data_IF_815592679724
#
_entry.id   IF_815592679724
#
_cell.length_a   1.000
_cell.length_b   1.000
_cell.length_c   1.000
_cell.angle_alpha   90.00
_cell.angle_beta   90.00
_cell.angle_gamma   90.00
#
_symmetry.space_group_name_H-M   'P 1'
#
loop_
_entity.id
_entity.type
_entity.pdbx_description
1 polymer ?
#
# COMPACT_ATOMS: atom_id res chain seq x y z
N UNK A 1 -9.51 -19.45 10.02
CA UNK A 1 -9.77 -18.61 11.26
C UNK A 1 -9.26 -17.50 11.15
N UNK A 2 -8.79 -16.97 10.82
CA UNK A 2 -8.20 -15.48 10.62
C UNK A 2 -8.90 -14.15 10.47
N UNK A 3 -10.54 -13.97 10.72
CA UNK A 3 -11.00 -12.73 10.20
C UNK A 3 -10.71 -11.91 11.55
N UNK A 4 -10.17 -11.27 11.89
CA UNK A 4 -9.95 -9.97 12.87
C UNK A 4 -11.09 -8.85 12.27
N UNK A 5 -12.39 -9.39 12.85
CA UNK A 5 -13.17 -8.21 12.38
C UNK A 5 -13.56 -6.98 13.37
N UNK A 6 -14.05 -6.25 13.03
CA UNK A 6 -14.19 -4.55 13.51
C UNK A 6 -14.37 -5.14 15.55
N UNK A 7 -14.27 -4.53 16.13
CA UNK A 7 -14.46 -4.40 17.57
C UNK A 7 -14.58 -2.81 17.60
N UNK A 8 -15.46 -2.51 18.40
CA UNK A 8 -15.69 -0.86 18.82
C UNK A 8 -15.45 0.12 17.32
N UNK A 9 -15.89 0.02 16.41
CA UNK A 9 -15.68 0.93 15.08
C UNK A 9 -14.20 0.75 14.73
N UNK A 10 -13.21 0.39 15.06
CA UNK A 10 -11.79 -0.12 14.75
C UNK A 10 -11.78 -1.53 13.93
N UNK A 11 -11.19 -1.26 12.77
CA UNK A 11 -11.16 -2.43 12.01
C UNK A 11 -10.32 -3.38 12.33
N UNK A 12 -10.88 -4.69 12.14
CA UNK A 12 -9.46 -5.86 12.88
C UNK A 12 -8.48 -5.81 12.91
N UNK A 13 -8.06 -6.45 13.99
CA UNK A 13 -6.33 -6.31 14.06
C UNK A 13 -6.18 -7.82 13.93
N UNK A 14 -5.24 -7.67 12.64
CA UNK A 14 -4.69 -8.56 12.87
C UNK A 14 -2.79 -9.10 13.37
N UNK A 15 -2.58 -10.24 13.52
CA UNK A 15 -1.49 -10.37 14.22
C UNK A 15 -0.06 -9.74 12.81
N UNK A 16 0.70 -9.00 13.73
CA UNK A 16 2.07 -8.87 12.90
C UNK A 16 3.41 -9.57 13.91
N UNK A 17 4.46 -9.92 12.81
CA UNK A 17 5.54 -9.94 13.62
C UNK A 17 6.39 -9.10 14.22
N UNK A 18 7.12 -9.34 15.74
CA UNK A 18 7.52 -9.05 16.78
C UNK A 18 9.24 -9.39 16.48
N UNK A 19 9.89 -8.48 16.26
CA UNK A 19 11.41 -8.83 16.00
C UNK A 19 12.01 -7.89 17.43
N UNK A 20 13.67 -8.76 17.62
CA UNK A 20 14.28 -8.46 18.16
C UNK A 20 14.33 -6.61 18.57
N UNK A 21 14.55 -5.87 17.33
CA UNK A 21 14.80 -4.27 17.34
C UNK A 21 13.73 -3.77 17.77
N UNK A 22 12.39 -4.47 18.13
CA UNK A 22 10.80 -3.93 18.32
C UNK A 22 11.32 -4.38 20.38
N UNK A 23 11.62 -5.66 20.68
CA UNK A 23 12.16 -6.01 21.96
C UNK A 23 12.95 -5.09 22.74
N UNK A 24 14.33 -4.53 21.83
CA UNK A 24 15.11 -4.34 22.53
C UNK A 24 14.94 -2.56 22.99
N UNK A 25 13.45 -1.68 22.09
CA UNK A 25 13.14 -0.33 21.56
C UNK A 25 12.06 -0.63 23.23
N UNK A 26 11.68 -1.42 23.68
CA UNK A 26 10.63 -2.16 24.75
C UNK A 26 11.35 -2.10 26.13
N UNK A 27 12.55 -2.09 26.21
CA UNK A 27 13.59 -2.37 26.99
C UNK A 27 13.37 -3.65 27.36
N UNK A 28 12.74 -4.74 27.05
CA UNK A 28 12.24 -6.00 27.65
C UNK A 28 13.34 -7.08 28.33
N UNK A 29 14.46 -6.67 27.51
CA UNK A 29 15.74 -6.96 27.89
C UNK A 29 16.23 -6.31 29.05
N UNK A 30 16.12 -5.09 29.87
CA UNK A 30 16.32 -4.26 30.94
C UNK A 30 15.40 -5.15 32.07
N UNK A 31 14.48 -5.60 31.98
CA UNK A 31 13.24 -6.54 32.28
C UNK A 31 14.06 -7.72 32.59
N UNK A 32 14.57 -8.38 32.36
CA UNK A 32 15.43 -9.63 32.02
C UNK A 32 15.24 -10.55 31.35
N UNK A 33 14.46 -10.73 30.53
CA UNK A 33 14.13 -11.17 29.14
C UNK A 33 15.36 -11.40 28.40
N UNK A 34 15.31 -12.64 27.57
CA UNK A 34 16.76 -13.54 27.02
C UNK A 34 16.02 -13.36 25.89
N UNK A 35 16.67 -13.15 24.74
CA UNK A 35 15.93 -13.39 23.04
C UNK A 35 16.99 -12.94 22.26
N UNK A 36 17.02 -13.73 21.33
CA UNK A 36 18.75 -14.13 19.75
C UNK A 36 18.47 -12.65 19.04
N UNK A 37 19.41 -11.98 18.95
CA UNK A 37 19.15 -11.47 17.42
C UNK A 37 19.26 -11.91 16.54
N UNK A 38 17.92 -12.43 15.92
CA UNK A 38 17.96 -12.42 14.73
C UNK A 38 17.31 -12.26 14.02
N UNK A 39 17.28 -12.77 12.56
CA UNK A 39 16.37 -12.16 11.30
C UNK A 39 14.79 -12.67 11.42
N UNK A 40 14.22 -13.84 12.03
CA UNK A 40 13.22 -14.63 12.59
C UNK A 40 12.68 -13.45 13.57
N UNK A 41 10.95 -13.29 13.61
CA UNK A 41 10.84 -13.13 14.63
C UNK A 41 10.74 -13.73 15.99
N UNK A 42 10.41 -12.77 17.05
CA UNK A 42 10.31 -13.76 18.10
C UNK A 42 9.41 -14.13 18.87
N UNK A 43 7.83 -13.19 18.61
CA UNK A 43 6.70 -13.20 18.75
C UNK A 43 5.76 -12.61 17.88
N UNK A 44 4.28 -12.58 18.13
CA UNK A 44 3.45 -12.05 17.28
C UNK A 44 2.86 -10.78 18.16
N UNK A 45 2.33 -9.79 17.65
CA UNK A 45 1.24 -8.51 18.25
C UNK A 45 0.00 -8.08 17.61
N UNK A 46 -1.04 -8.30 18.63
CA UNK A 46 -2.08 -8.03 18.08
C UNK A 46 -2.12 -6.48 18.67
N UNK A 47 -2.72 -5.23 18.05
CA UNK A 47 -2.27 -4.24 18.38
C UNK A 47 -0.80 -3.99 19.58
N UNK A 48 -0.88 -3.84 20.61
CA UNK A 48 -0.46 -3.52 21.37
C UNK A 48 -0.38 -4.77 22.78
N UNK A 49 -0.65 -5.59 22.42
CA UNK A 49 -1.07 -7.15 22.88
C UNK A 49 0.41 -7.82 22.42
N UNK A 50 1.22 -8.48 23.35
CA UNK A 50 2.49 -9.45 22.84
C UNK A 50 2.08 -10.68 23.39
N UNK A 51 2.34 -11.62 21.87
CA UNK A 51 1.79 -13.21 22.05
C UNK A 51 2.87 -13.89 21.38
N UNK A 52 3.35 -14.82 22.80
CA UNK A 52 4.49 -16.11 22.24
C UNK A 52 4.03 -17.16 22.59
N UNK A 53 4.19 -17.89 21.68
CA UNK A 53 3.14 -19.62 21.33
C UNK A 53 2.09 -19.73 22.28
N UNK A 54 1.35 -18.52 21.55
CA UNK A 54 -0.30 -18.74 21.98
C UNK A 54 -0.35 -17.84 23.87
N UNK A 55 0.40 -17.40 24.01
CA UNK A 55 0.14 -16.79 25.52
C UNK A 55 0.49 -15.67 25.22
N UNK A 56 -0.45 -14.58 26.08
CA UNK A 56 -0.04 -13.02 25.66
C UNK A 56 0.86 -13.23 27.37
N UNK A 57 1.67 -12.40 26.67
CA UNK A 57 2.42 -12.33 27.63
C UNK A 57 2.65 -10.88 28.52
N UNK A 58 2.98 -9.96 27.67
CA UNK A 58 2.55 -8.33 28.18
C UNK A 58 1.63 -7.37 27.26
N UNK A 59 1.08 -6.54 27.40
CA UNK A 59 0.54 -5.44 26.53
C UNK A 59 1.42 -4.06 26.96
N UNK A 60 1.87 -2.95 25.87
CA UNK A 60 2.29 -1.58 25.84
C UNK A 60 1.35 -0.91 25.87
N UNK A 61 1.39 -0.06 27.11
CA UNK A 61 0.78 1.31 27.08
C UNK A 61 1.30 2.55 27.08
N UNK A 62 0.48 3.55 26.76
CA UNK A 62 1.34 4.81 27.55
C UNK A 62 2.36 5.59 26.38
N UNK A 63 2.56 4.76 25.42
CA UNK A 63 3.68 5.20 24.35
C UNK A 63 3.04 6.93 23.49
N UNK A 64 3.94 7.96 23.85
CA UNK A 64 4.06 9.15 22.82
C UNK A 64 5.39 9.69 22.58
N UNK A 65 5.93 11.16 21.80
CA UNK A 65 6.75 10.94 21.30
C UNK A 65 8.04 11.45 22.36
N UNK A 66 7.27 11.43 23.60
CA UNK A 66 8.64 11.39 24.83
C UNK A 66 9.07 10.36 25.19
N UNK A 67 7.94 9.66 25.65
CA UNK A 67 7.81 8.58 26.24
C UNK A 67 7.71 7.08 25.79
N UNK A 68 8.06 6.05 26.32
CA UNK A 68 8.02 4.81 25.84
C UNK A 68 7.35 4.05 26.95
N UNK A 69 6.46 3.12 26.15
CA UNK A 69 5.08 2.53 26.35
C UNK A 69 5.43 1.93 28.02
N UNK A 70 4.58 2.06 28.89
CA UNK A 70 4.48 0.69 30.22
C UNK A 70 4.50 -0.59 29.81
N UNK A 71 5.12 -1.54 30.33
CA UNK A 71 4.97 -3.41 29.94
C UNK A 71 3.95 -3.64 31.14
N UNK A 72 2.77 -3.82 30.48
CA UNK A 72 2.15 -4.18 31.64
C UNK A 72 2.00 -6.54 31.75
N UNK A 73 2.93 -6.60 32.16
CA UNK A 73 2.75 -8.37 32.06
C UNK A 73 1.27 -8.83 32.68
N UNK A 74 1.28 -9.93 31.63
CA UNK A 74 0.27 -10.64 32.63
C UNK A 74 0.30 -11.39 33.76
N UNK A 75 -0.67 -11.80 34.45
CA UNK A 75 -0.58 -12.54 35.87
C UNK A 75 0.09 -14.03 35.44
N UNK A 76 1.16 -14.06 36.53
CA UNK A 76 1.99 -15.07 36.72
C UNK A 76 3.01 -15.74 35.54
N UNK A 77 3.25 -14.26 34.43
CA UNK A 77 3.74 -14.17 33.64
C UNK A 77 5.37 -13.81 34.38
N UNK A 78 6.76 -14.40 34.09
CA UNK A 78 8.07 -13.92 34.73
C UNK A 78 8.95 -13.88 33.53
N UNK A 79 9.96 -13.27 33.85
CA UNK A 79 11.30 -12.76 32.13
C UNK A 79 11.79 -14.60 32.03
N UNK A 80 11.72 -14.70 31.10
CA UNK A 80 12.14 -16.21 30.84
C UNK A 80 12.99 -15.84 29.14
N UNK A 81 13.76 -17.11 28.68
CA UNK A 81 14.17 -17.10 27.74
C UNK A 81 13.40 -17.52 26.29
N UNK A 82 12.98 -16.50 25.07
CA UNK A 82 12.63 -16.32 24.11
C UNK A 82 13.20 -17.07 22.74
N UNK A 83 12.43 -18.03 22.20
CA UNK A 83 13.19 -18.87 21.02
C UNK A 83 12.77 -17.84 19.86
N UNK A 84 12.93 -17.63 18.50
CA UNK A 84 12.56 -17.24 17.35
C UNK A 84 11.34 -18.23 17.03
N UNK A 85 10.26 -17.30 16.06
CA UNK A 85 9.24 -18.11 15.51
C UNK A 85 9.80 -19.12 14.55
N UNK A 86 9.32 -20.36 14.27
CA UNK A 86 9.51 -21.44 13.88
C UNK A 86 8.40 -20.87 12.41
N UNK A 87 9.31 -19.90 11.51
CA UNK A 87 8.23 -19.66 10.00
C UNK A 87 8.56 -21.06 9.12
N UNK A 88 9.75 -21.66 9.28
CA UNK A 88 9.68 -23.00 8.12
C UNK A 88 8.36 -23.60 8.69
N UNK A 89 7.91 -23.87 9.72
CA UNK A 89 6.94 -24.86 9.99
C UNK A 89 5.55 -24.16 10.25
N UNK A 90 5.23 -22.63 10.16
CA UNK A 90 4.12 -21.85 10.47
C UNK A 90 4.02 -22.15 8.82
N UNK A 91 4.74 -22.03 7.97
CA UNK A 91 4.53 -22.05 6.45
C UNK A 91 4.20 -23.14 5.54
N UNK A 92 4.51 -24.05 6.13
CA UNK A 92 4.39 -25.76 5.90
C UNK A 92 2.58 -25.78 6.69
N UNK A 93 2.40 -25.35 7.69
CA UNK A 93 1.02 -25.62 8.32
C UNK A 93 -0.09 -24.75 7.41
N UNK A 94 0.27 -23.77 6.82
CA UNK A 94 -0.62 -22.21 5.96
C UNK A 94 0.00 -22.66 4.24
N UNK A 95 0.35 -23.56 3.94
CA UNK A 95 0.48 -24.00 2.67
C UNK A 95 -0.29 -24.01 1.73
N UNK A 96 -1.42 -24.67 1.80
CA UNK A 96 -2.79 -24.80 1.62
C UNK A 96 -3.65 -23.48 0.98
N UNK A 97 -3.88 -22.51 2.40
CA UNK A 97 -4.26 -21.62 2.67
C UNK A 97 -3.41 -20.60 1.56
N UNK A 98 -2.27 -20.65 1.96
CA UNK A 98 -1.45 -19.61 0.92
C UNK A 98 -1.05 -19.95 -0.69
N UNK A 99 -1.74 -21.08 -0.88
CA UNK A 99 -2.13 -21.56 -2.60
C UNK A 99 -2.84 -20.94 -2.66
N UNK A 100 -4.17 -20.98 -2.43
CA UNK A 100 -5.43 -20.68 -2.57
C UNK A 100 -5.08 -18.83 -2.67
N UNK A 101 -4.56 -18.35 -1.78
CA UNK A 101 -5.00 -16.78 -1.65
C UNK A 101 -3.78 -16.20 -3.05
N UNK A 102 -2.89 -16.50 -3.37
CA UNK A 102 -1.98 -16.50 -3.95
C UNK A 102 -2.29 -16.35 -5.17
N UNK A 103 -3.02 -17.78 -5.81
CA UNK A 103 -3.02 -18.31 -7.24
C UNK A 103 -4.52 -17.23 -7.38
N UNK A 104 -5.78 -17.57 -6.72
CA UNK A 104 -6.32 -16.47 -7.07
C UNK A 104 -6.47 -15.19 -6.85
N UNK A 105 -5.26 -14.33 -6.43
CA UNK A 105 -4.31 -13.18 -6.77
C UNK A 105 -3.97 -12.79 -8.03
N UNK A 106 -2.98 -13.75 -8.30
CA UNK A 106 -2.31 -13.99 -9.77
C UNK A 106 -3.14 -13.88 -10.94
N UNK A 107 -4.74 -14.79 -10.36
CA UNK A 107 -5.12 -14.99 -11.25
C UNK A 107 -6.28 -13.24 -11.49
N UNK A 108 -6.97 -12.92 -10.90
CA UNK A 108 -7.54 -11.71 -10.55
C UNK A 108 -6.26 -10.25 -11.14
N UNK A 109 -5.08 -10.38 -11.35
CA UNK A 109 -4.45 -9.41 -11.90
C UNK A 109 -4.47 -9.91 -13.14
N UNK A 110 -3.94 -11.38 -13.78
CA UNK A 110 -3.83 -11.76 -14.77
C UNK A 110 -4.68 -11.49 -16.00
N UNK A 111 -6.59 -11.50 -15.48
CA UNK A 111 -7.64 -11.44 -16.41
C UNK A 111 -8.31 -10.14 -16.43
N UNK A 112 -7.75 -9.25 -15.37
CA UNK A 112 -7.88 -7.73 -15.11
C UNK A 112 -6.62 -7.56 -16.50
N UNK A 113 -5.91 -7.64 -16.15
CA UNK A 113 -4.19 -7.23 -17.29
C UNK A 113 -4.99 -7.67 -18.67
N UNK A 114 -5.54 -8.90 -18.69
CA UNK A 114 -5.59 -9.09 -20.55
C UNK A 114 -7.03 -8.06 -20.46
N UNK A 115 -7.98 -8.22 -19.82
CA UNK A 115 -9.34 -7.17 -20.17
C UNK A 115 -8.79 -5.95 -20.79
N UNK A 116 -7.80 -5.36 -20.06
CA UNK A 116 -7.41 -4.15 -20.42
C UNK A 116 -6.61 -4.13 -21.15
N UNK A 117 -5.53 -4.84 -21.56
CA UNK A 117 -4.20 -5.08 -22.40
C UNK A 117 -4.65 -5.17 -24.05
N UNK A 118 -6.62 -5.87 -23.89
CA UNK A 118 -6.53 -6.45 -25.38
C UNK A 118 -7.10 -5.14 -25.83
N UNK A 119 -6.57 -4.17 -27.62
CA UNK A 119 -7.03 -3.75 -27.73
C UNK A 119 -8.43 -4.18 -28.69
N UNK A 120 -9.29 -3.91 -28.57
CA UNK A 120 -10.86 -4.44 -29.08
C UNK A 120 -10.87 -3.37 -30.05
N UNK A 121 -11.12 -4.92 -32.02
CA UNK A 121 -11.27 -3.78 -32.87
C UNK A 121 -11.77 -2.60 -32.74
N UNK A 122 -11.48 -1.64 -33.26
CA UNK A 122 -12.28 -0.49 -33.67
C UNK A 122 -13.66 -0.69 -34.92
N UNK A 123 -14.81 -0.46 -34.13
CA UNK A 123 -15.89 -0.45 -34.96
C UNK A 123 -15.24 0.48 -36.35
N UNK A 124 -16.18 0.13 -37.49
CA UNK A 124 -16.60 1.18 -38.47
C UNK A 124 -17.11 2.42 -37.78
N UNK A 125 -16.52 3.86 -37.44
CA UNK A 125 -17.72 4.88 -37.35
C UNK A 125 -18.83 4.96 -38.76
N UNK A 126 -18.31 4.44 -39.79
CA UNK A 126 -19.39 4.73 -40.83
C UNK A 126 -20.75 3.60 -40.39
N UNK A 127 -20.35 2.48 -40.24
CA UNK A 127 -21.26 1.67 -39.69
C UNK A 127 -22.04 2.41 -38.17
N UNK A 128 -21.63 3.42 -37.82
CA UNK A 128 -22.43 3.18 -36.63
C UNK A 128 -23.08 4.59 -36.64
N UNK A 129 -23.71 4.74 -37.78
CA UNK A 129 -25.04 5.95 -38.23
C UNK A 129 -24.63 7.82 -37.56
N UNK A 130 -23.38 7.79 -37.92
CA UNK A 130 -22.86 8.99 -37.32
C UNK A 130 -22.53 9.11 -35.56
N UNK A 131 -23.09 8.40 -35.00
CA UNK A 131 -22.88 8.79 -33.64
C UNK A 131 -21.89 8.21 -33.09
N UNK A 132 -21.02 9.51 -31.87
CA UNK A 132 -19.97 8.99 -31.31
C UNK A 132 -20.03 7.70 -30.40
N UNK A 133 -19.97 6.78 -30.10
CA UNK A 133 -20.27 5.54 -28.97
C UNK A 133 -19.05 5.52 -28.52
N UNK A 134 -17.86 6.14 -28.79
CA UNK A 134 -16.97 5.76 -27.97
C UNK A 134 -16.81 7.15 -27.08
N UNK A 135 -17.35 8.93 -27.15
CA UNK A 135 -17.89 9.60 -26.33
C UNK A 135 -18.73 9.36 -25.77
N UNK A 136 -19.72 8.46 -26.44
CA UNK A 136 -20.86 8.20 -24.94
C UNK A 136 -20.25 6.99 -23.96
N UNK A 137 -19.75 6.20 -24.56
CA UNK A 137 -18.96 4.93 -23.65
C UNK A 137 -18.06 5.81 -22.67
N UNK A 138 -17.58 7.28 -22.85
CA UNK A 138 -16.78 7.52 -21.85
C UNK A 138 -17.68 8.63 -20.73
N UNK A 139 -18.63 9.11 -20.99
CA UNK A 139 -19.87 9.36 -20.32
C UNK A 139 -19.84 8.57 -19.40
N UNK A 140 -20.78 7.51 -19.97
CA UNK A 140 -21.05 6.32 -19.26
C UNK A 140 -20.33 5.90 -17.79
N UNK A 141 -19.17 5.72 -18.49
CA UNK A 141 -17.66 5.25 -17.39
C UNK A 141 -17.99 6.36 -16.70
N UNK A 142 -17.33 7.69 -16.50
CA UNK A 142 -17.41 8.69 -16.23
C UNK A 142 -18.52 8.60 -14.42
N UNK A 143 -20.23 8.41 -14.91
CA UNK A 143 -21.23 8.37 -14.53
C UNK A 143 -21.10 6.86 -13.55
N UNK A 144 -21.11 5.57 -14.05
CA UNK A 144 -21.09 4.27 -13.74
C UNK A 144 -19.97 3.99 -12.67
N UNK A 145 -18.49 4.34 -13.25
CA UNK A 145 -17.40 4.08 -12.54
C UNK A 145 -16.69 2.96 -12.76
N UNK A 146 -17.63 2.48 -14.14
CA UNK A 146 -17.16 0.80 -14.43
C UNK A 146 -16.79 1.11 -16.05
N UNK A 147 -16.24 0.25 -16.69
CA UNK A 147 -15.51 0.18 -17.82
C UNK A 147 -17.29 -0.19 -18.80
N UNK A 148 -16.95 0.45 -19.82
CA UNK A 148 -18.00 0.06 -21.09
C UNK A 148 -17.67 -0.20 -22.02
N UNK A 149 -18.32 -1.20 -22.75
CA UNK A 149 -18.20 -1.29 -23.75
C UNK A 149 -19.11 -0.87 -24.67
N UNK A 150 -18.79 -0.95 -26.13
CA UNK A 150 -19.78 -0.46 -27.17
C UNK A 150 -19.79 -2.19 -28.06
N UNK A 151 -21.13 -2.72 -28.31
CA UNK A 151 -21.71 -3.98 -28.53
C UNK A 151 -22.33 -3.96 -29.83
N UNK A 152 -22.51 -4.59 -30.75
CA UNK A 152 -23.56 -4.76 -31.58
C UNK A 152 -24.07 -6.03 -31.21
N UNK A 153 -25.60 -5.15 -31.41
CA UNK A 153 -26.91 -5.81 -31.09
C UNK A 153 -27.29 -6.53 -32.41
N UNK A 154 -27.62 -5.65 -33.38
CA UNK A 154 -27.60 -6.35 -34.64
C UNK A 154 -27.13 -5.90 -35.96
N UNK A 155 -27.22 -5.86 -37.05
CA UNK A 155 -26.77 -5.29 -38.45
C UNK A 155 -26.37 -4.24 -38.61
N UNK A 156 -27.43 -3.05 -37.70
CA UNK A 156 -27.09 -1.84 -37.72
C UNK A 156 -27.16 -1.23 -36.65
N UNK A 157 -27.30 -1.87 -35.46
CA UNK A 157 -27.37 -1.66 -34.41
C UNK A 157 -26.52 -1.49 -32.71
N UNK A 158 -25.94 -0.72 -32.43
CA UNK A 158 -25.00 -0.72 -30.90
C UNK A 158 -25.35 -0.45 -30.03
N UNK A 159 -24.98 -1.33 -28.99
CA UNK A 159 -25.65 -0.57 -27.58
C UNK A 159 -24.32 -0.30 -26.60
N UNK A 160 -24.23 0.19 -25.62
CA UNK A 160 -23.29 0.47 -24.67
C UNK A 160 -23.73 0.29 -23.20
N UNK A 161 -22.77 -0.88 -23.13
CA UNK A 161 -22.83 -2.14 -21.67
C UNK A 161 -22.02 -1.82 -20.80
N UNK A 162 -21.85 -2.22 -19.53
CA UNK A 162 -20.63 -2.42 -18.51
C UNK A 162 -19.93 -3.78 -19.31
N UNK A 163 -18.44 -3.16 -19.76
CA UNK A 163 -17.90 -4.82 -20.37
C UNK A 163 -17.61 -5.86 -19.63
N UNK A 164 -17.99 -6.08 -18.13
CA UNK A 164 -18.31 -7.20 -17.69
C UNK A 164 -19.37 -8.19 -17.55
N UNK A 165 -20.48 -7.36 -18.13
CA UNK A 165 -21.38 -8.08 -18.37
C UNK A 165 -21.40 -8.10 -19.80
N UNK A 166 -21.09 -7.46 -20.87
CA UNK A 166 -21.15 -8.03 -22.29
C UNK A 166 -20.03 -9.38 -22.78
N UNK A 167 -18.82 -9.48 -21.50
CA UNK A 167 -18.23 -10.57 -21.71
C UNK A 167 -19.15 -11.66 -21.06
N UNK A 168 -20.05 -11.62 -19.76
CA UNK A 168 -20.70 -12.76 -19.23
C UNK A 168 -21.73 -13.63 -20.16
N UNK A 169 -22.30 -12.35 -21.25
CA UNK A 169 -23.51 -12.09 -22.02
C UNK A 169 -23.11 -12.91 -23.37
N UNK A 170 -21.58 -12.73 -23.35
CA UNK A 170 -21.18 -13.57 -24.53
C UNK A 170 -20.61 -12.55 -25.91
N UNK A 171 -21.15 -11.40 -25.67
CA UNK A 171 -21.04 -10.41 -26.89
C UNK A 171 -19.73 -9.78 -27.04
N UNK A 172 -19.63 -9.16 -27.95
CA UNK A 172 -18.45 -9.01 -28.72
C UNK A 172 -18.14 -7.30 -28.32
N UNK A 173 -17.12 -6.95 -27.76
CA UNK A 173 -16.87 -5.88 -27.35
C UNK A 173 -16.59 -5.04 -28.95
N UNK A 174 -16.80 -4.42 -29.46
CA UNK A 174 -16.40 -3.65 -30.36
C UNK A 174 -15.48 -2.32 -30.01
N UNK A 175 -15.33 -1.29 -29.18
CA UNK A 175 -14.94 -0.42 -28.67
C UNK A 175 -14.50 -0.44 -26.93
N UNK A 176 -13.97 -0.84 -26.30
CA UNK A 176 -13.93 -0.66 -24.70
C UNK A 176 -12.44 0.56 -24.82
N UNK A 177 -12.43 1.16 -23.60
CA UNK A 177 -11.31 2.32 -23.17
C UNK A 177 -10.09 1.20 -23.22
N UNK A 178 -9.14 1.74 -24.17
CA UNK A 178 -7.56 1.31 -23.80
C UNK A 178 -6.85 2.14 -22.75
N UNK A 179 -6.50 0.77 -21.99
CA UNK A 179 -5.46 1.44 -21.23
C UNK A 179 -3.69 1.66 -21.49
N UNK A 180 -3.03 2.75 -21.44
CA UNK A 180 -2.19 2.68 -22.18
C UNK A 180 -1.20 2.64 -21.28
N UNK A 181 -1.23 2.32 -19.64
CA UNK A 181 0.09 2.17 -19.02
C UNK A 181 -0.51 0.73 -17.94
N UNK A 182 0.03 0.13 -17.20
CA UNK A 182 -0.19 -0.78 -16.56
C UNK A 182 0.54 -0.49 -15.13
N UNK A 183 0.68 -0.32 -13.65
CA UNK A 183 1.66 0.31 -12.74
C UNK A 183 1.22 -0.79 -11.85
N UNK A 184 2.61 -1.36 -11.15
CA UNK A 184 2.70 -1.55 -9.88
C UNK A 184 2.65 -0.54 -8.72
N UNK A 185 1.90 -0.17 -8.53
CA UNK A 185 1.92 1.21 -7.33
C UNK A 185 2.62 0.29 -6.17
N UNK A 186 4.30 0.62 -5.84
CA UNK A 186 5.29 0.81 -4.96
C UNK A 186 5.47 1.54 -3.92
N UNK A 187 5.50 1.55 -2.58
CA UNK A 187 5.16 2.88 -1.56
C UNK A 187 6.47 2.17 -0.80
N UNK A 188 7.25 1.24 -0.65
CA UNK A 188 7.88 0.98 0.48
C UNK A 188 7.26 0.38 1.58
N UNK A 189 6.25 -0.25 1.44
CA UNK A 189 5.35 -0.93 2.57
C UNK A 189 5.36 -2.44 1.96
N UNK A 190 5.01 -3.46 2.94
CA UNK A 190 4.44 -4.78 3.36
C UNK A 190 3.88 -5.30 2.03
N UNK A 191 2.67 -4.35 2.06
CA UNK A 191 1.44 -4.92 1.17
C UNK A 191 1.84 -4.67 -0.13
N UNK A 192 2.27 -3.14 -0.69
CA UNK A 192 3.34 -3.30 -2.14
C UNK A 192 4.21 -3.81 -2.36
N UNK A 193 4.91 -4.56 -1.62
CA UNK A 193 5.64 -5.23 -1.76
C UNK A 193 4.88 -6.81 -2.38
N UNK A 194 4.28 -7.00 -1.40
CA UNK A 194 3.44 -8.44 -2.03
C UNK A 194 2.75 -8.11 -3.55
N UNK A 195 1.77 -6.93 -4.14
CA UNK A 195 1.52 -6.70 -5.10
C UNK A 195 2.21 -6.64 -6.63
N UNK A 196 3.58 -5.98 -5.96
CA UNK A 196 4.83 -6.06 -7.04
C UNK A 196 5.24 -7.58 -7.48
N UNK A 197 5.56 -8.36 -6.36
CA UNK A 197 5.68 -9.77 -6.79
C UNK A 197 5.05 -10.78 -7.65
N UNK A 198 3.97 -10.58 -7.04
CA UNK A 198 1.86 -10.89 -7.74
C UNK A 198 2.31 -10.77 -9.51
N UNK A 199 2.25 -9.68 -9.68
CA UNK A 199 2.28 -8.66 -10.77
C UNK A 199 3.79 -9.09 -11.60
N UNK A 200 4.72 -9.45 -11.07
CA UNK A 200 5.55 -10.35 -11.64
C UNK A 200 5.12 -11.79 -12.22
N UNK A 201 4.12 -12.68 -11.59
CA UNK A 201 3.62 -13.62 -11.51
C UNK A 201 2.94 -14.06 -12.40
N UNK A 202 2.17 -13.04 -12.68
CA UNK A 202 0.91 -12.71 -13.69
C UNK A 202 0.58 -11.64 -15.01
N UNK A 203 1.58 -11.10 -15.03
CA UNK A 203 1.99 -9.89 -16.09
C UNK A 203 3.25 -9.89 -15.96
N UNK A 204 3.95 -10.41 -18.28
CA UNK A 204 4.72 -10.19 -18.73
C UNK A 204 5.65 -8.69 -18.01
N UNK A 205 6.66 -8.65 -17.29
CA UNK A 205 7.52 -7.83 -17.27
C UNK A 205 7.66 -6.36 -17.91
N UNK A 206 7.88 -6.42 -19.25
CA UNK A 206 7.61 -5.69 -20.54
C UNK A 206 6.69 -4.73 -20.22
N UNK A 207 5.77 -5.19 -19.83
CA UNK A 207 4.21 -4.89 -19.89
C UNK A 207 3.63 -4.08 -18.95
N UNK A 208 4.39 -3.27 -17.85
CA UNK A 208 3.78 -3.02 -16.55
C UNK A 208 4.92 -1.98 -16.13
N UNK A 209 5.13 -1.52 -15.12
CA UNK A 209 5.81 -0.37 -14.42
C UNK A 209 5.39 -0.41 -13.06
N UNK A 210 6.88 -0.09 -12.48
CA UNK A 210 6.66 0.05 -11.22
C UNK A 210 6.76 1.40 -10.88
N UNK A 211 6.36 2.07 -10.25
CA UNK A 211 6.02 3.29 -9.36
C UNK A 211 6.26 3.81 -8.28
N UNK A 212 7.48 4.33 -7.78
CA UNK A 212 7.72 4.55 -6.55
C UNK A 212 7.49 6.21 -6.51
N UNK A 213 6.85 7.07 -5.36
CA UNK A 213 6.49 8.35 -5.24
C UNK A 213 7.23 8.46 -3.48
N UNK A 214 8.59 9.23 -4.33
CA UNK A 214 8.93 10.01 -3.22
C UNK A 214 8.91 10.94 -3.05
N UNK A 215 8.33 11.53 -1.96
CA UNK A 215 7.35 12.67 -1.21
C UNK A 215 8.73 13.62 -0.38
N UNK A 216 9.86 13.23 -0.47
CA UNK A 216 10.46 14.17 0.45
C UNK A 216 10.48 13.74 2.05
N UNK A 217 9.52 13.16 2.37
CA UNK A 217 9.42 12.59 3.66
C UNK A 217 9.42 11.10 4.04
N UNK A 218 10.19 10.70 3.23
CA UNK A 218 9.77 8.78 3.60
C UNK A 218 10.85 8.87 4.92
N UNK A 219 10.30 7.55 5.54
CA UNK A 219 11.31 6.85 6.25
C UNK A 219 12.63 6.62 5.69
N UNK A 220 13.86 7.03 6.21
CA UNK A 220 15.04 6.60 5.75
C UNK A 220 15.48 4.85 5.20
N UNK A 221 14.44 3.89 5.72
CA UNK A 221 14.54 2.67 5.54
C UNK A 221 13.59 2.45 4.17
N UNK A 222 13.01 3.43 3.98
CA UNK A 222 11.99 3.22 2.76
C UNK A 222 12.71 3.59 1.37
N UNK A 223 13.76 4.67 1.48
CA UNK A 223 14.51 4.66 0.18
C UNK A 223 15.61 3.46 0.34
N UNK A 224 16.38 3.02 1.15
CA UNK A 224 17.03 2.07 1.24
C UNK A 224 16.67 0.98 0.23
N UNK A 225 15.27 0.87 1.26
CA UNK A 225 14.89 -0.27 0.95
C UNK A 225 14.18 -0.54 -0.85
N UNK A 226 13.69 0.61 -1.55
CA UNK A 226 13.59 0.90 -2.53
C UNK A 226 14.64 0.33 -3.72
N UNK A 227 15.74 0.96 -3.24
CA UNK A 227 16.94 0.32 -3.67
C UNK A 227 16.92 -0.65 -3.90
N UNK A 228 17.36 -1.61 -3.01
CA UNK A 228 17.62 -3.16 -2.85
C UNK A 228 16.34 -3.90 -3.46
N UNK A 229 15.09 -3.33 -3.57
CA UNK A 229 14.00 -3.88 -4.15
C UNK A 229 14.41 -3.85 -5.89
N UNK A 230 14.53 -2.82 -5.90
CA UNK A 230 14.81 -2.32 -7.28
C UNK A 230 15.92 -3.40 -8.05
N UNK A 231 16.96 -3.26 -7.45
CA UNK A 231 18.03 -4.26 -7.74
C UNK A 231 17.63 -5.73 -7.75
N UNK A 232 17.65 -6.35 -6.91
CA UNK A 232 16.46 -7.77 -6.68
C UNK A 232 15.64 -7.89 -7.80
N UNK A 233 14.72 -7.20 -8.10
CA UNK A 233 13.94 -7.36 -9.39
C UNK A 233 14.57 -7.20 -10.62
N UNK A 234 15.19 -6.67 -10.96
CA UNK A 234 15.89 -5.89 -12.33
C UNK A 234 16.95 -7.60 -12.38
N UNK A 235 17.32 -8.25 -11.41
CA UNK A 235 18.67 -9.23 -11.52
C UNK A 235 17.50 -10.51 -11.82
N UNK A 236 16.14 -10.41 -11.61
CA UNK A 236 15.39 -11.57 -12.05
C UNK A 236 14.61 -10.98 -13.53
N UNK A 237 14.05 -10.15 -13.83
CA UNK A 237 13.19 -9.18 -14.46
C UNK A 237 13.88 -7.83 -15.34
N UNK A 238 14.91 -7.94 -16.11
CA UNK A 238 16.41 -7.06 -16.72
C UNK A 238 15.19 -5.98 -17.17
N UNK A 239 14.45 -6.17 -17.79
CA UNK A 239 13.09 -5.69 -18.77
C UNK A 239 11.96 -4.90 -17.74
N UNK A 240 11.78 -5.12 -16.39
CA UNK A 240 11.12 -4.90 -15.65
C UNK A 240 11.86 -3.34 -15.30
N UNK A 241 10.26 -2.06 -15.57
CA UNK A 241 10.55 -0.54 -15.72
C UNK A 241 10.77 -0.35 -14.41
N UNK A 242 11.71 0.51 -13.28
CA UNK A 242 11.42 1.24 -12.13
C UNK A 242 11.50 3.25 -12.91
N UNK A 243 10.18 3.28 -11.72
CA UNK A 243 9.89 4.71 -12.06
C UNK A 243 9.89 5.71 -10.85
N UNK A 244 10.75 6.74 -10.74
CA UNK A 244 10.37 7.53 -9.35
C UNK A 244 9.82 8.89 -9.44
N UNK A 245 8.38 8.98 -9.00
CA UNK A 245 7.81 9.92 -9.06
C UNK A 245 8.20 11.11 -7.71
N UNK A 246 8.68 12.09 -8.48
CA UNK A 246 9.55 13.09 -6.88
C UNK A 246 8.63 14.73 -7.28
N UNK A 247 8.75 15.21 -6.37
CA UNK A 247 8.89 16.95 -7.22
C UNK A 247 10.03 17.43 -6.73
N UNK A 248 9.92 18.69 -8.31
CA UNK A 248 11.22 19.34 -8.56
C UNK A 248 11.78 20.08 -7.38
N UNK A 249 10.58 20.68 -6.55
CA UNK A 249 10.90 21.60 -5.00
C UNK A 249 11.03 20.43 -4.22
N UNK A 250 11.65 21.01 -3.02
CA UNK A 250 12.28 19.99 -1.75
C UNK A 250 11.26 20.41 -0.59
N UNK A 251 10.61 19.21 -0.28
CA UNK A 251 9.80 19.84 1.30
C UNK A 251 9.75 20.33 1.87
N UNK A 252 11.13 20.98 2.43
CA UNK A 252 10.98 21.83 3.65
C UNK A 252 10.85 23.71 2.77
N UNK A 253 11.05 23.42 1.34
CA UNK A 253 10.65 24.63 0.83
C UNK A 253 9.28 25.22 0.68
N UNK A 254 7.99 24.44 0.41
CA UNK A 254 6.83 23.73 0.44
C UNK A 254 6.66 24.30 2.34
N UNK A 255 7.39 23.83 3.43
CA UNK A 255 6.91 24.19 4.41
C UNK A 255 7.08 25.61 4.89
N UNK A 256 8.10 26.34 4.27
CA UNK A 256 8.33 27.57 3.84
C UNK A 256 7.29 28.29 3.61
N UNK A 257 6.93 27.60 2.25
CA UNK A 257 5.78 28.33 1.97
C UNK A 257 4.22 28.63 2.10
N UNK A 258 3.96 27.56 2.52
CA UNK A 258 2.52 26.86 2.88
C UNK A 258 2.50 27.12 4.27
N UNK A 259 3.67 26.65 5.11
CA UNK A 259 3.35 25.83 6.20
C UNK A 259 3.78 24.45 6.47
N UNK A 260 3.26 24.25 7.63
CA UNK A 260 2.78 22.73 8.51
C UNK A 260 2.02 22.23 7.72
N UNK A 261 2.13 20.85 7.12
CA UNK A 261 0.73 20.40 6.79
C UNK A 261 0.01 19.62 8.18
N UNK A 262 -1.57 19.36 8.17
CA UNK A 262 -2.42 19.01 9.40
C UNK A 262 -3.45 18.64 8.91
N UNK A 263 -4.25 17.55 9.72
CA UNK A 263 -4.84 16.85 9.69
C UNK A 263 -6.07 17.46 8.64
N UNK A 264 -6.32 18.89 8.88
CA UNK A 264 -7.63 19.35 7.90
C UNK A 264 -6.78 19.96 6.58
N UNK A 265 -5.32 19.74 6.83
CA UNK A 265 -4.67 20.71 5.25
C UNK A 265 -3.69 19.81 4.95
N UNK A 266 -3.90 18.84 4.48
CA UNK A 266 -2.90 17.68 3.77
C UNK A 266 -2.41 18.12 2.59
N UNK A 267 -1.93 19.14 2.14
CA UNK A 267 -0.89 19.52 1.54
C UNK A 267 -0.08 18.62 0.65
N UNK A 268 0.77 18.11 1.77
CA UNK A 268 1.89 17.36 1.27
C UNK A 268 0.84 15.86 0.41
N UNK A 269 0.05 15.55 0.94
CA UNK A 269 -0.19 14.21 0.40
C UNK A 269 -0.08 14.83 -1.60
N UNK A 270 -1.08 15.82 -1.59
CA UNK A 270 -1.40 16.40 -2.82
C UNK A 270 -0.31 17.01 -3.83
N UNK A 271 0.73 17.84 -2.99
CA UNK A 271 1.66 18.32 -3.78
C UNK A 271 3.02 17.72 -3.75
N UNK A 272 3.02 16.73 -2.95
CA UNK A 272 4.48 16.35 -2.62
C UNK A 272 4.15 14.32 -3.37
N UNK A 273 3.14 13.90 -3.44
CA UNK A 273 2.72 12.76 -3.93
C UNK A 273 1.96 12.93 -5.11
N UNK A 274 1.11 12.67 -4.88
CA UNK A 274 -0.26 13.27 -5.87
C UNK A 274 0.06 13.82 -7.46
N UNK A 275 0.45 14.81 -7.48
CA UNK A 275 0.86 15.56 -8.29
C UNK A 275 2.30 15.62 -9.30
N UNK A 276 3.38 14.70 -8.68
CA UNK A 276 4.47 14.40 -9.29
C UNK A 276 4.04 13.18 -9.86
N UNK A 277 3.25 12.05 -9.66
CA UNK A 277 2.65 11.02 -10.17
C UNK A 277 1.75 11.12 -11.45
N UNK A 278 1.13 12.68 -11.56
CA UNK A 278 0.40 12.76 -12.53
C UNK A 278 1.17 13.37 -13.77
N UNK A 279 2.10 14.11 -13.30
CA UNK A 279 2.58 14.53 -14.21
C UNK A 279 3.83 13.09 -15.04
N UNK A 280 3.89 12.90 -14.50
CA UNK A 280 5.09 11.41 -14.85
C UNK A 280 4.13 10.80 -15.86
N UNK A 281 2.22 10.53 -15.57
CA UNK A 281 1.16 9.79 -16.37
C UNK A 281 1.02 10.42 -17.85
N UNK A 282 2.11 10.18 -18.42
CA UNK A 282 1.60 10.66 -20.19
C UNK A 282 1.86 10.05 -20.90
N UNK A 283 1.75 10.41 -22.07
CA UNK A 283 2.04 9.21 -23.57
C UNK A 283 2.57 10.23 -24.82
N UNK A 284 2.37 10.26 -25.27
CA UNK A 284 3.21 11.09 -26.84
C UNK A 284 2.20 12.02 -27.04
N UNK A 285 2.57 13.27 -27.23
CA UNK A 285 2.34 14.33 -27.55
C UNK A 285 1.63 14.96 -25.86
N UNK A 286 2.33 14.67 -24.71
CA UNK A 286 1.58 15.17 -23.62
C UNK A 286 0.52 14.36 -22.96
N UNK A 287 -0.16 14.14 -23.96
CA UNK A 287 -1.41 13.49 -23.27
C UNK A 287 -1.93 12.84 -22.01
N UNK A 288 -2.38 13.04 -20.64
CA UNK A 288 -3.10 12.57 -19.88
C UNK A 288 -3.20 10.53 -20.77
N UNK A 289 -2.06 10.10 -20.17
CA UNK A 289 -2.53 8.34 -20.26
C UNK A 289 -3.60 7.58 -19.18
N UNK A 290 -4.30 6.82 -20.06
CA UNK A 290 -4.97 5.73 -19.23
C UNK A 290 -4.14 4.95 -18.61
N UNK A 291 -4.34 4.79 -16.64
CA UNK A 291 -3.70 4.25 -16.48
C UNK A 291 -4.66 2.79 -15.26
N UNK A 292 -3.79 2.01 -15.33
CA UNK A 292 -4.55 0.62 -14.53
C UNK A 292 -3.22 0.25 -13.52
N UNK A 293 -3.95 0.90 -12.18
CA UNK A 293 -2.28 0.47 -11.19
C UNK A 293 -3.31 -0.41 -10.49
N UNK A 294 -2.17 -1.31 -9.97
CA UNK A 294 -2.71 -2.31 -8.99
C UNK A 294 -1.91 -2.27 -7.97
N UNK A 295 -2.73 -1.64 -6.75
CA UNK A 295 -2.06 -1.49 -5.29
C UNK A 295 -2.49 -2.23 -4.08
N UNK A 296 -1.44 -1.94 -2.82
CA UNK A 296 -1.70 -3.42 -2.07
C UNK A 296 -2.26 -2.27 -0.92
N UNK A 297 -3.74 -2.07 -1.06
CA UNK A 297 -4.81 -1.46 0.06
C UNK A 297 -5.63 -2.84 0.04
N UNK A 298 -6.24 -2.95 1.38
CA UNK A 298 -6.81 -3.85 2.26
C UNK A 298 -7.70 -3.29 3.07
N UNK A 299 -8.75 -4.34 2.86
CA UNK A 299 -10.30 -3.85 3.76
C UNK A 299 -10.20 -3.93 5.14
N UNK A 300 -9.53 -4.38 5.61
CA UNK A 300 -8.64 -4.54 6.93
C UNK A 300 -8.25 -2.62 7.32
N UNK A 301 -7.35 -2.39 6.87
CA UNK A 301 -6.73 -1.21 7.42
C UNK A 301 -7.65 -0.05 7.65
N UNK A 302 -9.06 0.38 7.12
CA UNK A 302 -9.70 1.28 7.33
C UNK A 302 -11.24 1.04 6.85
N UNK A 303 -12.24 1.42 8.21
CA UNK A 303 -13.73 2.00 7.67
C UNK A 303 -13.83 2.52 6.07
N UNK A 304 -13.01 3.31 5.47
CA UNK A 304 -13.29 3.52 4.17
C UNK A 304 -13.09 2.51 3.22
N UNK A 305 -11.68 2.00 3.26
CA UNK A 305 -11.68 0.73 2.54
C UNK A 305 -12.34 -0.38 2.46
N UNK A 306 -12.84 -0.91 3.72
CA UNK A 306 -13.71 -2.09 3.79
C UNK A 306 -14.69 -1.36 2.07
N UNK A 307 -15.13 -0.57 2.24
CA UNK A 307 -16.25 -0.76 0.95
C UNK A 307 -15.04 0.29 -0.47
N UNK A 308 -14.46 -0.56 -0.70
CA UNK A 308 -13.35 -0.11 -1.95
C UNK A 308 -14.22 -1.77 -2.92
N UNK A 309 -14.33 -1.30 -3.95
CA UNK A 309 -14.53 -2.14 -4.74
C UNK A 309 -13.09 -2.71 -5.26
N UNK A 310 -13.01 -3.96 -5.94
CA UNK A 310 -11.57 -4.65 -5.66
C UNK A 310 -11.23 -3.98 -7.26
N UNK A 311 -11.62 -3.47 -8.34
CA UNK A 311 -11.69 -3.74 -9.11
C UNK A 311 -12.67 -1.94 -9.80
N UNK A 312 -12.00 -0.74 -9.87
CA UNK A 312 -13.10 0.69 -10.01
C UNK A 312 -12.43 1.36 -10.59
N UNK A 313 -12.69 2.66 -10.68
CA UNK A 313 -12.38 3.95 -11.34
C UNK A 313 -11.82 4.72 -10.21
N UNK A 314 -10.28 5.37 -10.39
CA UNK A 314 -9.74 6.01 -9.17
C UNK A 314 -10.49 7.73 -8.81
N UNK A 315 -9.39 8.36 -8.16
CA UNK A 315 -10.18 9.35 -8.16
C UNK A 315 -10.25 10.43 -9.29
N UNK A 316 -9.31 10.10 -10.34
CA UNK A 316 -9.50 10.55 -11.72
C UNK A 316 -9.71 9.48 -12.78
N UNK A 317 -10.61 10.36 -13.71
CA UNK A 317 -11.24 9.55 -14.95
C UNK A 317 -10.27 8.64 -15.41
N UNK A 318 -9.35 8.75 -15.69
CA UNK A 318 -7.95 8.56 -16.77
C UNK A 318 -7.12 7.30 -15.82
N UNK A 319 -7.85 7.15 -14.32
CA UNK A 319 -7.12 6.09 -13.91
C UNK A 319 -8.13 5.27 -13.13
N UNK A 320 -7.57 3.91 -12.96
CA UNK A 320 -8.12 2.71 -13.01
C UNK A 320 -7.41 2.02 -11.71
N UNK A 321 -8.33 1.65 -10.49
CA UNK A 321 -7.15 0.43 -9.20
C UNK A 321 -7.95 -0.65 -9.14
N UNK A 322 -6.82 -1.14 -9.08
CA UNK A 322 -6.99 -2.56 -8.78
C UNK A 322 -6.42 -3.16 -7.50
N UNK A 323 -7.28 -3.89 -7.10
CA UNK A 323 -6.70 -4.24 -5.18
C UNK A 323 -6.91 -5.24 -5.34
N UNK A 324 -5.43 -6.31 -5.91
CA UNK A 324 -5.33 -7.92 -5.65
C UNK A 324 -5.87 -8.62 -4.64
N UNK A 325 -5.19 -8.17 -3.47
CA UNK A 325 -4.97 -8.95 -2.01
C UNK A 325 -6.22 -7.86 -1.02
N UNK A 326 -6.95 -7.02 -1.68
CA UNK A 326 -8.38 -6.18 -0.86
C UNK A 326 -8.60 -7.34 0.12
N UNK A 327 -8.95 -8.62 0.09
CA UNK A 327 -9.29 -9.42 0.75
C UNK A 327 -8.31 -9.97 2.24
N UNK A 328 -6.82 -9.64 2.06
CA UNK A 328 -5.76 -10.17 3.02
C UNK A 328 -5.88 -9.84 3.82
N UNK A 329 -5.47 -10.07 4.56
CA UNK A 329 -4.84 -10.01 6.44
C UNK A 329 -3.88 -9.74 6.64
N UNK A 330 -3.15 -8.70 7.54
CA UNK A 330 -1.90 -8.85 7.66
C UNK A 330 -0.74 -9.99 7.61
N UNK A 331 -1.62 -10.68 8.78
CA UNK A 331 -0.78 -12.14 8.84
C UNK A 331 -0.13 -12.69 7.30
N UNK A 332 -1.17 -12.64 6.51
CA UNK A 332 -1.34 -13.45 5.29
C UNK A 332 -0.03 -12.54 4.59
N UNK A 333 -0.11 -11.50 4.55
CA UNK A 333 1.29 -10.45 4.03
C UNK A 333 2.13 -11.11 4.27
N UNK A 334 2.02 -11.09 5.50
CA UNK A 334 3.75 -11.29 6.02
C UNK A 334 4.05 -12.68 5.74
N UNK A 335 3.30 -13.54 5.76
CA UNK A 335 3.67 -15.30 5.35
C UNK A 335 3.71 -14.66 4.16
N UNK A 336 3.59 -14.54 3.32
CA UNK A 336 3.94 -14.31 1.79
C UNK A 336 5.31 -13.57 1.53
N UNK A 337 5.90 -12.67 2.37
CA UNK A 337 6.87 -12.18 2.47
C UNK A 337 8.06 -12.80 2.72
N UNK A 338 7.62 -13.67 3.82
CA UNK A 338 8.60 -14.90 4.55
C UNK A 338 8.68 -16.15 3.79
N UNK A 339 7.31 -16.30 3.10
CA UNK A 339 7.76 -17.93 1.94
C UNK A 339 8.48 -17.43 0.43
N UNK A 340 8.03 -16.06 0.38
CA UNK A 340 8.79 -15.85 -0.96
C UNK A 340 10.28 -14.91 -0.88
N UNK A 341 11.03 -15.14 0.85
CA UNK A 341 12.06 -14.28 1.09
C UNK A 341 11.79 -12.97 0.18
N UNK A 342 11.10 -12.26 0.65
CA UNK A 342 10.85 -10.90 -0.14
C UNK A 342 11.63 -9.65 1.02
N UNK A 343 11.98 -8.63 0.48
CA UNK A 343 12.72 -7.10 1.37
C UNK A 343 12.07 -7.15 1.86
N UNK A 344 11.73 -7.02 3.68
CA UNK A 344 10.93 -6.42 4.34
C UNK A 344 11.31 -4.90 4.62
N UNK A 345 10.46 -4.02 4.97
CA UNK A 345 11.36 -2.65 5.23
C UNK A 345 11.50 -2.56 6.62
N UNK A 346 12.64 -2.11 7.01
CA UNK A 346 13.28 -2.21 8.61
C UNK A 346 12.34 -1.31 9.29
N UNK A 347 11.61 -0.85 9.06
CA UNK A 347 10.47 0.13 10.30
C UNK A 347 9.61 -1.26 10.41
N UNK A 348 9.34 -2.12 10.14
CA UNK A 348 8.12 -3.58 10.50
C UNK A 348 9.12 -3.71 11.78
N UNK A 349 10.25 -4.42 11.81
CA UNK A 349 11.36 -4.67 12.60
C UNK A 349 11.35 -3.76 13.70
N UNK A 350 10.80 -2.54 14.06
CA UNK A 350 11.32 -1.62 14.99
C UNK A 350 9.73 -1.46 15.53
N UNK A 351 8.55 -2.48 15.30
CA UNK A 351 7.23 -2.04 15.54
C UNK A 351 6.46 -1.55 14.92
N UNK A 352 6.57 -0.77 13.55
CA UNK A 352 5.73 -0.04 13.19
C UNK A 352 4.78 -1.03 12.08
N UNK A 353 3.25 -0.78 12.47
CA UNK A 353 2.21 -1.30 11.82
C UNK A 353 2.43 -1.17 10.63
N UNK A 354 2.47 0.00 10.37
CA UNK A 354 2.25 0.74 9.00
C UNK A 354 3.76 1.60 8.70
N UNK A 355 4.28 1.87 7.52
CA UNK A 355 5.71 2.08 6.97
C UNK A 355 4.31 3.49 5.76
N UNK A 356 4.99 4.74 6.59
CA UNK A 356 4.53 5.74 5.90
C UNK A 356 5.24 7.32 5.93
N UNK A 357 5.37 8.50 6.40
CA UNK A 357 5.82 9.54 6.05
C UNK A 357 6.81 9.55 7.20
N UNK A 358 7.81 10.32 7.52
CA UNK A 358 8.71 10.29 9.23
C UNK A 358 7.69 11.56 9.61
N UNK A 359 7.30 12.43 8.84
CA UNK A 359 6.04 13.26 9.72
C UNK A 359 4.95 13.32 8.98
N UNK A 360 3.81 13.05 9.24
CA UNK A 360 2.38 12.63 9.03
C UNK A 360 1.55 13.06 9.74
N UNK A 361 0.76 13.93 9.76
CA UNK A 361 -0.48 14.89 10.63
C UNK A 361 -1.90 13.66 11.21
N UNK A 362 -1.04 12.42 10.44
CA UNK A 362 -2.15 11.00 10.72
C UNK A 362 -1.40 9.91 11.63
N UNK A 363 -0.31 10.40 11.95
CA UNK A 363 1.05 9.33 12.74
C UNK A 363 0.30 9.15 14.06
N UNK A 364 0.32 7.57 14.56
CA UNK A 364 0.27 7.37 16.04
C UNK A 364 0.78 7.90 16.58
N UNK A 365 0.64 7.85 18.67
CA UNK A 365 1.50 8.35 19.77
C UNK A 365 2.49 7.06 19.57
N UNK A 366 2.37 5.88 18.88
CA UNK A 366 3.17 4.75 18.80
C UNK A 366 4.48 5.11 18.09
N UNK A 367 3.97 5.68 16.90
CA UNK A 367 4.81 5.79 15.42
C UNK A 367 5.46 6.60 15.70
N UNK A 368 4.90 8.01 16.45
CA UNK A 368 5.98 9.05 17.20
C UNK A 368 7.42 8.62 17.92
N UNK A 369 6.74 7.71 19.02
CA UNK A 369 7.91 7.44 19.80
C UNK A 369 9.07 6.47 18.86
N UNK A 370 8.13 5.89 18.40
CA UNK A 370 9.86 5.01 17.25
C UNK A 370 10.24 6.13 16.52
N UNK A 371 9.43 7.44 15.82
CA UNK A 371 10.31 8.02 15.19
C UNK A 371 11.01 9.07 15.47
N UNK A 372 11.07 8.97 16.90
CA UNK A 372 11.92 9.85 17.81
C UNK A 372 12.96 9.24 18.51
N UNK A 373 12.54 7.91 18.84
CA UNK A 373 13.60 7.04 19.40
C UNK A 373 14.99 6.70 18.05
N UNK A 374 14.33 6.57 16.64
CA UNK A 374 15.45 5.61 15.89
C UNK A 374 15.53 6.40 14.64
N UNK A 375 14.72 7.76 14.48
CA UNK A 375 15.19 8.76 13.91
C UNK A 375 14.94 10.18 13.78
N UNK A 376 15.11 10.91 15.24
CA UNK A 376 15.52 12.02 15.69
C UNK A 376 16.30 12.93 14.76
N UNK A 377 16.95 12.03 14.16
CA UNK A 377 18.23 12.88 13.97
C UNK A 377 18.00 13.60 12.36
N UNK A 378 16.62 12.85 11.66
CA UNK A 378 16.04 13.03 10.23
C UNK A 378 14.83 14.45 10.83
N UNK A 379 14.47 14.39 11.95
CA UNK A 379 13.47 15.68 12.48
C UNK A 379 14.04 16.88 12.42
N UNK A 380 15.17 17.35 12.65
CA UNK A 380 15.74 18.63 12.94
C UNK A 380 15.18 19.73 11.92
N UNK A 381 15.42 19.28 10.96
CA UNK A 381 15.10 21.02 9.92
C UNK A 381 13.83 21.03 9.57
N UNK A 382 12.44 19.95 10.25
CA UNK A 382 11.19 20.11 10.03
C UNK A 382 11.08 20.83 12.28
N UNK A 383 11.81 20.24 13.01
CA UNK A 383 11.62 20.68 14.41
C UNK A 383 11.84 22.03 15.09
N UNK A 384 13.16 22.68 13.85
CA UNK A 384 13.54 24.18 13.09
C UNK A 384 12.19 24.96 12.60
N UNK A 385 11.47 24.40 11.42
CA UNK A 385 10.67 25.33 11.08
C UNK A 385 9.18 25.14 11.95
N UNK A 386 9.05 24.65 12.76
CA UNK A 386 7.95 24.30 13.33
C UNK A 386 8.07 25.31 14.84
N UNK A 387 9.41 25.80 15.50
CA UNK A 387 9.76 26.44 16.24
C UNK A 387 9.88 27.68 16.04
N UNK A 388 10.15 27.83 14.91
CA UNK A 388 9.73 28.81 13.89
C UNK A 388 8.28 29.72 13.65
N UNK A 389 7.81 28.48 13.18
CA UNK A 389 5.83 28.97 13.01
C UNK A 389 5.87 29.55 14.43
N UNK A 390 5.92 28.51 15.51
CA UNK A 390 5.09 28.66 16.90
C UNK A 390 5.64 29.80 17.53
N UNK A 391 6.70 30.60 17.25
CA UNK A 391 7.16 31.99 17.65
C UNK A 391 6.31 32.99 16.83
N UNK A 392 6.01 32.88 15.43
CA UNK A 392 5.46 33.76 14.55
C UNK A 392 3.96 34.06 14.82
N UNK A 393 3.23 32.71 15.21
CA UNK A 393 2.15 32.62 15.43
C UNK A 393 1.89 33.41 17.07
N UNK A 394 2.19 33.77 17.98
CA UNK A 394 1.96 33.77 18.99
C UNK A 394 0.94 33.17 19.62
N UNK A 395 0.91 31.92 19.85
CA UNK A 395 0.48 30.69 20.33
C UNK A 395 0.38 31.29 21.96
N UNK A 396 -1.01 31.24 22.28
CA UNK A 396 -0.81 31.65 24.15
C UNK A 396 -0.61 30.38 24.73
N UNK A 397 0.43 30.49 25.69
CA UNK A 397 0.95 29.23 26.39
C UNK A 397 -0.16 28.93 27.28
N UNK A 398 -1.32 28.39 26.48
CA UNK A 398 -2.39 27.49 27.21
C UNK A 398 -2.80 26.32 26.66
N UNK A 399 -1.54 25.52 26.50
CA UNK A 399 -1.85 23.63 26.37
C UNK A 399 -0.90 23.29 27.02
#
# INVERSE_FOLDING_TARGET
MLHSRIVDGTLGVSPRPVFYEELDLLGLDELGWIYPHSEAPIMWAVNKQYWYRGVRLFDAKGADIYTRPTLEMQSGIKPMSLEPVDVKEMLKRTSDLMFVLENEAIEFIRDTYLAYAKVNKTYDKAEANKLDFEAMAERMEKKSRQRMAVVKQDCDSFDIMPLVTAEKEGKRALLSTKIDRFIASFSGGKDSQVVLDLCTRAIPPTDFEVIYSDTGYELPPSLSLYEDVEKFYKQKFPSLHFLTAHNHESVLNYWDMIGTPSDNHRWCCSVMKTAPLYRMLKVEGNKQAHVLTFDGVRSEESVRRENYQRLGKGKHTFIYNAHPIIGWNSIEIFLYLFGRDLPINPAYRNGKARVGCLICPFSTSWDDMIIQEKYHNYLQPFVERLRKYSSQVKISNSL
#
